data_IF_386972827518
#
_entry.id   IF_386972827518
#
_cell.length_a   1.000
_cell.length_b   1.000
_cell.length_c   1.000
_cell.angle_alpha   90.00
_cell.angle_beta   90.00
_cell.angle_gamma   90.00
#
_symmetry.space_group_name_H-M   'P 1'
#
loop_
_entity.id
_entity.type
_entity.pdbx_description
1 polymer ?
#
# COMPACT_ATOMS: atom_id res chain seq x y z
N UNK A 1 30.10 -9.11 2.30
CA UNK A 1 29.61 -8.05 1.66
C UNK A 1 30.12 -7.18 3.00
N UNK A 2 30.52 -6.11 2.44
CA UNK A 2 30.94 -4.61 3.47
C UNK A 2 29.91 -4.50 4.20
N UNK A 3 29.86 -4.50 5.48
CA UNK A 3 29.07 -4.08 6.38
C UNK A 3 28.88 -2.65 6.40
N UNK A 4 27.40 -2.13 6.14
CA UNK A 4 26.74 -0.86 6.17
C UNK A 4 27.37 0.06 7.30
N UNK A 5 27.88 1.17 7.39
CA UNK A 5 27.85 2.28 8.56
C UNK A 5 26.76 2.24 9.26
N UNK A 6 26.47 2.25 10.46
CA UNK A 6 25.87 2.72 11.29
C UNK A 6 24.08 4.05 10.73
N UNK A 7 25.14 4.64 10.08
CA UNK A 7 24.51 6.32 9.51
C UNK A 7 24.03 5.68 7.93
N UNK A 8 24.76 4.73 7.50
CA UNK A 8 23.80 4.38 6.15
C UNK A 8 22.95 3.62 6.25
N UNK A 9 22.88 2.70 7.15
CA UNK A 9 22.10 1.54 8.08
C UNK A 9 20.61 2.76 7.92
N UNK A 10 20.86 3.77 9.36
CA UNK A 10 19.56 4.38 9.89
C UNK A 10 19.27 5.39 8.62
N UNK A 11 19.99 5.58 7.87
CA UNK A 11 19.38 6.58 6.39
C UNK A 11 18.51 5.41 5.22
N UNK A 12 18.97 4.58 5.14
CA UNK A 12 18.31 3.51 4.20
C UNK A 12 16.59 2.94 4.90
N UNK A 13 16.72 2.88 6.48
CA UNK A 13 15.58 2.10 7.64
C UNK A 13 14.72 3.58 6.79
N UNK A 14 15.27 4.53 7.70
CA UNK A 14 14.17 6.14 7.44
C UNK A 14 13.84 6.23 5.93
N UNK A 15 14.30 5.96 4.91
CA UNK A 15 14.14 6.07 3.56
C UNK A 15 13.05 5.50 2.86
N UNK A 16 12.99 3.97 3.38
CA UNK A 16 12.41 3.04 3.05
C UNK A 16 10.85 3.02 4.18
N UNK A 17 10.86 3.43 5.69
CA UNK A 17 9.67 4.08 6.12
C UNK A 17 9.16 5.44 5.58
N UNK A 18 10.01 6.20 5.00
CA UNK A 18 9.05 6.92 4.62
C UNK A 18 8.40 6.93 3.51
N UNK A 19 9.06 6.23 2.69
CA UNK A 19 8.71 5.86 1.02
C UNK A 19 6.68 4.64 1.31
N UNK A 20 7.05 4.11 2.37
CA UNK A 20 6.03 3.53 3.25
C UNK A 20 4.71 4.27 3.62
N UNK A 21 5.15 5.35 4.22
CA UNK A 21 4.23 6.51 4.46
C UNK A 21 3.54 7.07 3.76
N UNK A 22 4.79 7.90 2.90
CA UNK A 22 3.96 8.85 1.54
C UNK A 22 3.24 7.84 0.90
N UNK A 23 3.35 6.31 0.63
CA UNK A 23 2.71 5.38 -0.26
C UNK A 23 1.32 5.24 0.76
N UNK A 24 1.26 5.08 1.52
CA UNK A 24 -0.27 4.77 2.58
C UNK A 24 -1.23 6.13 2.39
N UNK A 25 -0.32 7.28 2.50
CA UNK A 25 -1.06 8.70 2.99
C UNK A 25 -1.55 8.81 1.31
N UNK A 26 -0.60 8.75 0.18
CA UNK A 26 -1.40 9.08 -1.22
C UNK A 26 -2.52 7.95 -1.06
N UNK A 27 -2.69 6.79 -1.30
CA UNK A 27 -3.44 5.46 -1.70
C UNK A 27 -5.00 5.93 -1.05
N UNK A 28 -4.87 6.14 0.76
CA UNK A 28 -5.53 6.86 1.61
C UNK A 28 -6.45 8.27 1.32
N UNK A 29 -5.48 9.20 0.94
CA UNK A 29 -6.37 10.56 0.65
C UNK A 29 -6.78 10.29 -1.43
N UNK A 30 -5.96 9.37 -2.38
CA UNK A 30 -6.84 9.57 -3.33
C UNK A 30 -8.13 8.63 -3.23
N UNK A 31 -8.32 7.37 -2.26
CA UNK A 31 -9.31 6.41 -2.76
C UNK A 31 -10.42 7.66 -1.43
N UNK A 32 -10.17 8.49 -0.40
CA UNK A 32 -11.40 9.45 -0.13
C UNK A 32 -11.86 9.98 -0.98
N UNK A 33 -10.99 11.01 -1.96
CA UNK A 33 -11.30 12.41 -2.80
C UNK A 33 -12.26 11.67 -3.76
N UNK A 34 -11.45 10.29 -4.32
CA UNK A 34 -13.04 9.20 -5.33
C UNK A 34 -13.74 9.02 -4.67
N UNK A 35 -14.08 8.64 -3.47
CA UNK A 35 -15.16 8.55 -2.83
C UNK A 35 -16.17 9.39 -2.79
N UNK A 36 -15.33 10.65 -1.76
CA UNK A 36 -16.34 12.28 -2.13
C UNK A 36 -16.75 12.26 -3.84
N UNK A 37 -16.13 12.47 -4.86
CA UNK A 37 -16.77 12.56 -5.79
C UNK A 37 -18.22 11.88 -6.75
N UNK A 38 -17.55 10.17 -6.23
CA UNK A 38 -18.53 9.36 -6.58
C UNK A 38 -19.79 10.12 -5.88
N UNK A 39 -19.84 10.44 -4.56
CA UNK A 39 -20.74 10.44 -3.87
C UNK A 39 -21.91 11.84 -3.86
N UNK A 40 -20.62 12.64 -3.98
CA UNK A 40 -21.33 13.98 -4.69
C UNK A 40 -21.80 13.98 -6.55
N UNK A 41 -21.12 13.80 -7.10
CA UNK A 41 -21.24 13.54 -8.33
C UNK A 41 -22.05 12.66 -8.97
N UNK A 42 -21.97 11.32 -8.53
CA UNK A 42 -22.43 10.12 -9.51
C UNK A 42 -23.59 9.77 -9.45
N UNK A 43 -24.66 10.64 -8.51
CA UNK A 43 -26.33 10.24 -9.08
C UNK A 43 -26.62 11.25 -10.02
N UNK A 44 -25.89 12.22 -10.59
CA UNK A 44 -26.22 13.06 -11.89
C UNK A 44 -25.50 13.48 -12.70
N UNK A 45 -24.53 12.48 -12.62
CA UNK A 45 -23.48 12.45 -13.82
C UNK A 45 -24.26 11.51 -14.89
N UNK A 46 -23.90 12.54 -16.11
CA UNK A 46 -24.13 11.74 -17.52
C UNK A 46 -22.98 10.20 -17.70
N UNK A 47 -23.28 9.32 -18.74
CA UNK A 47 -22.79 8.61 -18.88
C UNK A 47 -21.29 8.49 -19.40
N UNK A 48 -20.67 9.64 -19.96
CA UNK A 48 -19.17 10.20 -20.28
C UNK A 48 -18.41 10.47 -18.59
N UNK A 49 -19.41 11.05 -17.56
CA UNK A 49 -18.57 11.46 -16.53
C UNK A 49 -18.68 10.31 -15.54
N UNK A 50 -19.59 9.44 -15.78
CA UNK A 50 -19.29 8.27 -15.09
C UNK A 50 -18.47 7.05 -15.03
N UNK A 51 -18.16 7.37 -16.44
CA UNK A 51 -16.86 6.76 -17.40
C UNK A 51 -15.29 6.99 -16.97
N UNK A 52 -15.42 8.65 -16.79
CA UNK A 52 -14.37 9.14 -16.34
C UNK A 52 -13.78 8.74 -15.24
N UNK A 53 -14.99 8.70 -14.06
CA UNK A 53 -14.53 8.52 -12.59
C UNK A 53 -14.60 7.17 -12.52
N UNK A 54 -14.51 6.04 -13.61
CA UNK A 54 -14.49 4.70 -13.03
C UNK A 54 -13.15 4.62 -13.63
N UNK A 55 -12.42 5.35 -14.78
CA UNK A 55 -11.30 5.39 -15.02
C UNK A 55 -9.95 5.62 -14.28
N UNK A 56 -10.32 7.00 -13.45
CA UNK A 56 -9.96 7.01 -12.10
C UNK A 56 -10.12 5.98 -11.02
N UNK A 57 -11.27 5.45 -10.94
CA UNK A 57 -10.83 4.45 -10.00
C UNK A 57 -9.55 3.39 -9.85
N UNK A 58 -9.72 3.07 -11.32
CA UNK A 58 -8.81 2.17 -11.98
C UNK A 58 -7.68 2.24 -11.49
N UNK A 59 -7.15 3.37 -12.04
CA UNK A 59 -6.02 3.80 -11.85
C UNK A 59 -5.31 3.78 -10.64
N UNK A 60 -6.30 4.61 -10.08
CA UNK A 60 -6.09 4.79 -8.35
C UNK A 60 -5.56 3.09 -7.59
N UNK A 61 -6.67 2.16 -8.01
CA UNK A 61 -6.43 0.92 -7.91
C UNK A 61 -4.95 0.30 -8.26
N UNK A 62 -4.87 0.42 -9.41
CA UNK A 62 -3.57 -0.02 -9.90
C UNK A 62 -2.33 0.31 -9.37
N UNK A 63 -2.15 1.68 -9.60
CA UNK A 63 -1.51 2.29 -8.57
C UNK A 63 -1.13 1.96 -7.08
N UNK A 64 -2.27 1.59 -6.25
CA UNK A 64 -2.21 1.58 -4.62
C UNK A 64 -1.83 -0.19 -5.17
N UNK A 65 -2.57 -0.81 -5.71
CA UNK A 65 -1.97 -2.49 -5.51
C UNK A 65 -0.24 -2.29 -5.72
N UNK A 66 0.21 -1.82 -6.45
CA UNK A 66 1.32 -1.62 -6.97
C UNK A 66 2.48 -0.51 -5.93
N UNK A 67 1.48 0.43 -5.33
CA UNK A 67 2.29 0.91 -4.22
C UNK A 67 2.66 0.02 -3.18
N UNK A 68 1.40 -0.31 -2.48
CA UNK A 68 1.54 -1.08 -1.38
C UNK A 68 2.24 -2.11 -1.50
N UNK A 69 2.18 -3.20 -2.79
CA UNK A 69 3.34 -4.03 -2.68
C UNK A 69 4.08 -3.75 -2.77
N UNK A 70 5.02 -2.59 -3.06
CA UNK A 70 6.43 -2.27 -3.11
C UNK A 70 6.80 -1.95 -1.95
N UNK A 71 5.96 -1.22 -0.97
CA UNK A 71 5.96 -0.38 0.21
C UNK A 71 6.27 -2.31 1.35
N UNK A 72 5.32 -3.10 1.24
CA UNK A 72 5.16 -4.33 1.96
C UNK A 72 6.59 -4.82 1.56
N UNK A 73 7.23 -4.83 0.11
CA UNK A 73 8.18 -5.90 -0.09
C UNK A 73 9.48 -5.11 0.76
N UNK A 74 9.63 -3.88 0.51
CA UNK A 74 10.71 -3.41 1.53
C UNK A 74 10.35 -3.69 3.00
N UNK A 75 9.24 -3.21 3.47
CA UNK A 75 9.18 -3.69 4.90
C UNK A 75 10.07 -4.86 5.21
N UNK A 76 9.17 -6.37 4.19
CA UNK A 76 9.82 -7.69 4.39
C UNK A 76 11.41 -7.75 4.05
N UNK A 77 11.80 -6.54 3.21
CA UNK A 77 13.27 -6.86 3.33
C UNK A 77 14.01 -6.41 4.48
N UNK A 78 13.59 -5.04 5.37
CA UNK A 78 14.19 -4.40 6.38
C UNK A 78 13.71 -5.43 7.85
N UNK A 79 12.75 -6.13 7.81
CA UNK A 79 12.32 -7.33 8.75
C UNK A 79 13.38 -8.58 8.63
N UNK A 80 14.04 -8.55 7.31
CA UNK A 80 14.62 -10.22 6.90
C UNK A 80 16.26 -9.45 7.29
N UNK A 81 16.76 -7.94 6.93
CA UNK A 81 17.78 -7.87 7.52
C UNK A 81 18.11 -7.64 9.00
N UNK A 82 16.76 -7.54 9.65
CA UNK A 82 16.94 -7.55 11.22
C UNK A 82 16.92 -8.76 11.80
N UNK A 83 16.53 -9.88 11.00
CA UNK A 83 16.36 -11.55 11.10
C UNK A 83 18.30 -11.97 11.25
N UNK A 84 18.55 -11.28 10.45
CA UNK A 84 20.09 -11.86 10.12
C UNK A 84 20.64 -11.41 11.44
N UNK A 85 20.97 -9.82 11.61
CA UNK A 85 21.55 -8.78 12.47
C UNK A 85 21.22 -9.92 13.92
N UNK A 86 19.92 -9.81 14.14
CA UNK A 86 19.75 -10.71 15.68
C UNK A 86 19.82 -12.28 15.48
N UNK A 87 20.45 -12.46 14.83
CA UNK A 87 20.57 -14.21 15.12
C UNK A 87 21.13 -14.64 16.23
N UNK A 88 20.19 -15.91 16.50
CA UNK A 88 20.65 -16.47 17.78
C UNK A 88 20.23 -16.19 18.96
N UNK A 89 18.91 -14.63 19.24
CA UNK A 89 18.14 -14.11 19.72
C UNK A 89 17.03 -14.66 19.68
N UNK A 90 16.33 -14.67 21.30
CA UNK A 90 14.70 -14.79 20.61
C UNK A 90 14.43 -13.77 20.06
N UNK A 91 14.44 -12.97 19.95
CA UNK A 91 13.79 -11.55 19.28
C UNK A 91 13.86 -12.13 18.07
N UNK A 92 15.07 -12.32 17.56
CA UNK A 92 15.09 -12.63 15.94
C UNK A 92 14.57 -14.00 15.17
N UNK A 93 14.19 -15.12 16.38
CA UNK A 93 13.16 -15.77 16.32
C UNK A 93 11.96 -15.89 16.01
N UNK A 94 11.82 -14.56 17.20
CA UNK A 94 10.62 -13.91 17.02
C UNK A 94 10.02 -13.31 16.03
N UNK A 95 10.69 -12.41 15.40
CA UNK A 95 10.80 -11.95 13.82
C UNK A 95 10.39 -12.81 12.61
N UNK A 96 11.32 -14.01 12.89
CA UNK A 96 11.25 -14.94 11.87
C UNK A 96 9.45 -15.66 11.58
N UNK A 97 8.83 -15.46 12.62
CA UNK A 97 7.59 -16.38 12.60
C UNK A 97 6.44 -15.13 12.38
N UNK A 98 6.97 -14.02 11.75
CA UNK A 98 5.96 -12.92 11.67
C UNK A 98 5.35 -13.48 9.53
N UNK A 99 4.04 -13.67 9.23
CA UNK A 99 3.89 -13.73 8.32
C UNK A 99 3.47 -12.86 7.41
N UNK A 100 4.79 -12.48 7.51
CA UNK A 100 5.03 -11.21 6.20
C UNK A 100 3.94 -11.28 5.03
N UNK A 101 3.92 -12.37 4.37
CA UNK A 101 4.01 -12.71 2.91
C UNK A 101 2.31 -12.71 2.74
N UNK A 102 1.33 -13.30 4.00
CA UNK A 102 -0.02 -12.88 4.58
C UNK A 102 -0.45 -11.72 4.66
N UNK A 103 0.53 -10.87 5.45
CA UNK A 103 0.00 -8.89 4.96
C UNK A 103 0.41 -8.62 4.07
N UNK A 104 1.25 -9.06 3.47
CA UNK A 104 1.36 -8.27 1.98
C UNK A 104 0.37 -8.90 1.30
N UNK A 105 -0.46 -10.19 1.03
CA UNK A 105 -1.53 -10.49 0.17
C UNK A 105 -2.94 -9.80 0.91
N UNK A 106 -3.05 -9.68 2.08
CA UNK A 106 -4.49 -9.01 2.64
C UNK A 106 -3.88 -7.73 2.26
N UNK A 107 -3.02 -6.93 2.74
CA UNK A 107 -3.07 -5.44 2.01
C UNK A 107 -3.54 -5.04 0.79
N UNK A 108 -2.94 -5.97 -0.15
CA UNK A 108 -3.87 -5.94 -1.96
C UNK A 108 -4.50 -6.03 -1.89
N UNK A 109 -5.30 -7.36 -1.28
CA UNK A 109 -6.79 -7.61 -1.76
C UNK A 109 -7.51 -6.13 -0.84
N UNK A 110 -7.29 -5.57 0.18
CA UNK A 110 -7.96 -4.55 0.47
C UNK A 110 -8.10 -3.90 0.03
N UNK A 111 -6.59 -3.18 -0.73
CA UNK A 111 -7.10 -2.48 -2.05
C UNK A 111 -7.82 -2.58 -3.23
N UNK A 112 -7.63 -3.77 -3.73
CA UNK A 112 -8.59 -4.53 -4.72
C UNK A 112 -9.99 -4.21 -4.07
N UNK A 113 -10.42 -4.33 -3.11
CA UNK A 113 -11.66 -4.45 -2.30
C UNK A 113 -12.47 -3.03 -2.66
N UNK A 114 -11.35 -2.23 -2.16
CA UNK A 114 -11.75 -0.79 -2.35
C UNK A 114 -12.19 -0.19 -3.72
N UNK A 115 -11.00 -0.34 -4.36
CA UNK A 115 -11.53 -0.33 -6.05
C UNK A 115 -13.00 -0.82 -6.46
N UNK A 116 -12.92 -2.33 -6.12
CA UNK A 116 -13.95 -2.81 -6.99
C UNK A 116 -15.65 -2.20 -6.46
N UNK A 117 -15.41 -1.96 -5.01
CA UNK A 117 -16.33 -1.29 -4.45
C UNK A 117 -17.21 0.18 -4.47
N UNK A 118 -15.92 1.10 -4.86
CA UNK A 118 -16.30 1.94 -5.85
C UNK A 118 -17.12 2.27 -7.09
N UNK A 119 -16.22 1.09 -7.64
CA UNK A 119 -16.69 1.09 -9.31
C UNK A 119 -18.13 0.51 -9.05
N UNK A 120 -18.66 -0.41 -8.27
CA UNK A 120 -19.44 -0.84 -7.72
C UNK A 120 -20.52 0.16 -7.72
N UNK A 121 -20.28 1.37 -6.77
CA UNK A 121 -20.71 3.06 -6.46
C UNK A 121 -21.57 3.61 -7.64
N UNK A 122 -20.39 3.67 -8.68
CA UNK A 122 -20.36 3.86 -9.93
C UNK A 122 -21.53 3.27 -10.72
N UNK A 123 -21.86 2.62 -10.68
CA UNK A 123 -22.00 1.39 -11.40
C UNK A 123 -23.56 1.45 -11.41
N UNK A 124 -23.78 1.61 -9.60
CA UNK A 124 -25.53 1.61 -8.94
C UNK A 124 -26.25 3.21 -8.90
N UNK A 125 -25.14 4.02 -9.00
CA UNK A 125 -25.62 5.01 -9.04
C UNK A 125 -26.42 5.91 -10.56
#
# INVERSE_FOLDING_TARGET
MAKLTVDQYMAGAAARLGHLTQTYAIIFFANIGTMFAILAYGPSAGLAARLALATIVVAITVYGVLATRSAMDELKAMLDDAVDDFSGSRFGAHLKQIPVALFIGASVILVLAMGLTQLWAIASA
#
